data_IF_783310664150
#
_entry.id   IF_783310664150
#
_cell.length_a   1.000
_cell.length_b   1.000
_cell.length_c   1.000
_cell.angle_alpha   90.00
_cell.angle_beta   90.00
_cell.angle_gamma   90.00
#
_symmetry.space_group_name_H-M   'P 1'
#
loop_
_entity.id
_entity.type
_entity.pdbx_description
1 polymer ?
#
# COMPACT_ATOMS: atom_id res chain seq x y z
N UNK A 1 29.78 4.54 -3.08
CA UNK A 1 28.72 5.54 -2.83
C UNK A 1 29.33 6.51 -1.63
N UNK A 2 30.01 7.69 -2.49
CA UNK A 2 30.43 8.67 -1.30
C UNK A 2 30.29 10.09 -1.57
N UNK A 3 29.53 10.36 -2.82
CA UNK A 3 29.42 11.85 -2.80
C UNK A 3 28.08 12.77 -2.11
N UNK A 4 27.08 11.19 -1.73
CA UNK A 4 26.64 11.72 -0.75
C UNK A 4 26.04 12.43 0.55
N UNK A 5 27.70 12.03 0.82
CA UNK A 5 28.22 12.18 2.47
C UNK A 5 28.83 14.05 2.58
N UNK A 6 28.74 14.49 1.27
CA UNK A 6 29.44 15.76 1.00
C UNK A 6 28.44 16.96 0.82
N UNK A 7 27.19 16.13 0.40
CA UNK A 7 25.82 17.66 0.22
C UNK A 7 25.60 16.93 1.84
N UNK A 8 24.57 18.18 2.31
CA UNK A 8 24.42 18.23 3.35
C UNK A 8 22.61 18.09 3.64
N UNK A 9 22.49 16.68 2.33
CA UNK A 9 20.89 16.71 2.20
C UNK A 9 20.05 16.26 3.22
N UNK A 10 20.19 16.05 4.45
CA UNK A 10 19.85 15.45 5.47
C UNK A 10 19.43 17.02 6.58
N UNK A 11 19.88 18.16 6.41
CA UNK A 11 20.30 18.95 7.03
C UNK A 11 18.84 19.85 6.11
N UNK A 12 18.43 19.58 3.94
CA UNK A 12 17.95 19.86 3.45
C UNK A 12 16.46 19.47 3.75
N UNK A 13 17.08 18.07 3.97
CA UNK A 13 15.27 17.62 4.56
C UNK A 13 14.78 17.57 6.06
N UNK A 14 15.38 17.66 6.76
CA UNK A 14 15.03 18.01 7.94
C UNK A 14 13.83 19.84 7.68
N UNK A 15 15.06 20.73 7.16
CA UNK A 15 14.71 22.08 6.90
C UNK A 15 13.36 21.73 6.23
N UNK A 16 13.55 21.29 5.51
CA UNK A 16 11.78 21.11 4.30
C UNK A 16 11.09 20.75 5.52
N UNK A 17 10.66 19.81 5.98
CA UNK A 17 10.34 18.89 6.35
C UNK A 17 9.47 19.87 7.83
N UNK A 18 10.56 20.74 8.49
CA UNK A 18 9.53 21.50 9.44
C UNK A 18 9.70 22.51 9.05
N UNK A 19 9.85 23.42 8.06
CA UNK A 19 9.22 24.76 7.17
C UNK A 19 7.80 24.39 6.87
N UNK A 20 7.79 23.12 6.48
CA UNK A 20 5.69 22.53 6.20
C UNK A 20 5.22 22.41 7.15
N UNK A 21 5.94 22.23 8.42
CA UNK A 21 5.34 21.91 9.48
C UNK A 21 5.14 20.42 9.75
N UNK A 22 5.90 19.31 9.46
CA UNK A 22 6.16 18.14 9.30
C UNK A 22 7.04 18.03 10.44
N UNK A 23 7.27 16.65 11.07
CA UNK A 23 8.20 16.29 12.10
C UNK A 23 9.39 16.07 11.16
N UNK A 24 10.81 16.12 12.09
CA UNK A 24 11.98 15.58 11.36
C UNK A 24 11.85 13.73 10.94
N UNK A 25 11.88 13.65 9.69
CA UNK A 25 11.29 12.28 9.20
C UNK A 25 12.94 11.78 10.09
N UNK A 26 14.12 11.88 9.66
CA UNK A 26 14.90 11.24 10.14
C UNK A 26 15.04 10.81 11.48
N UNK A 27 14.46 12.19 12.05
CA UNK A 27 14.87 11.58 13.86
C UNK A 27 13.38 10.79 14.00
N UNK A 28 12.38 10.67 13.38
CA UNK A 28 11.20 9.80 13.51
C UNK A 28 11.91 8.25 13.12
N UNK A 29 12.35 8.27 12.15
CA UNK A 29 13.02 6.68 11.84
C UNK A 29 14.14 6.07 12.32
N UNK A 30 14.84 7.07 12.79
CA UNK A 30 15.63 6.55 13.86
C UNK A 30 14.97 5.91 14.90
N UNK A 31 14.01 7.03 15.62
CA UNK A 31 12.83 6.37 16.51
C UNK A 31 12.59 5.13 16.58
N UNK A 32 11.64 4.88 15.27
CA UNK A 32 11.06 4.06 14.98
C UNK A 32 12.21 2.65 15.01
N UNK A 33 13.19 2.55 14.40
CA UNK A 33 14.12 1.66 14.35
C UNK A 33 14.76 1.17 15.75
N UNK A 34 14.93 2.18 16.49
CA UNK A 34 14.88 2.02 18.02
C UNK A 34 14.02 0.99 19.04
N UNK A 35 12.77 0.62 17.93
CA UNK A 35 11.50 0.14 18.90
C UNK A 35 11.69 -1.34 18.52
N UNK A 36 12.09 -1.85 17.15
CA UNK A 36 12.71 -2.90 16.55
C UNK A 36 13.59 -3.78 17.49
N UNK A 37 13.33 -5.06 17.27
CA UNK A 37 14.76 -5.56 17.77
C UNK A 37 15.98 -5.51 16.70
N UNK A 38 17.01 -5.63 17.21
CA UNK A 38 18.36 -5.53 16.59
C UNK A 38 17.97 -7.05 15.84
N UNK A 39 18.23 -6.36 14.43
CA UNK A 39 18.08 -7.69 13.62
C UNK A 39 19.48 -7.20 12.75
N UNK A 40 20.15 -9.07 12.85
CA UNK A 40 21.54 -9.02 12.18
C UNK A 40 21.55 -8.67 10.65
N UNK A 41 20.39 -8.72 9.77
CA UNK A 41 20.12 -8.49 8.77
C UNK A 41 19.29 -7.49 8.67
N UNK A 42 19.94 -6.67 7.43
CA UNK A 42 19.07 -4.98 7.43
C UNK A 42 17.42 -5.54 7.27
N UNK A 43 16.92 -4.25 6.73
CA UNK A 43 15.81 -4.66 6.22
C UNK A 43 15.66 -5.30 4.99
N UNK A 44 14.72 -5.71 4.27
CA UNK A 44 14.50 -5.54 2.98
C UNK A 44 14.01 -4.88 2.17
N UNK A 45 14.59 -4.35 0.99
CA UNK A 45 14.72 -3.53 0.49
C UNK A 45 13.13 -3.83 -0.47
N UNK A 46 12.94 -5.03 -0.78
CA UNK A 46 12.04 -5.14 -1.69
C UNK A 46 10.95 -5.32 -0.62
N UNK A 47 10.25 -5.38 0.48
CA UNK A 47 10.13 -4.90 1.32
C UNK A 47 8.99 -3.83 1.66
N UNK A 48 10.21 -3.17 1.76
CA UNK A 48 9.74 -1.90 1.91
C UNK A 48 9.05 -1.13 0.48
N UNK A 49 9.58 -1.24 -0.29
CA UNK A 49 9.35 -1.20 -1.55
C UNK A 49 7.98 -1.70 -2.03
N UNK A 50 7.44 -2.84 -1.89
CA UNK A 50 6.38 -3.34 -1.65
C UNK A 50 5.59 -2.61 -0.69
N UNK A 51 5.91 -2.01 0.61
CA UNK A 51 5.00 -1.77 1.70
C UNK A 51 4.26 -0.39 0.77
N UNK A 52 5.33 0.31 0.21
CA UNK A 52 5.08 1.96 -0.52
C UNK A 52 4.29 1.39 -1.45
N UNK A 53 4.39 0.71 -2.15
CA UNK A 53 3.55 0.40 -3.68
C UNK A 53 1.70 -0.08 -3.54
N UNK A 54 1.76 -0.77 -1.89
CA UNK A 54 1.20 -0.95 -1.61
C UNK A 54 -0.36 -0.28 -0.99
N UNK A 55 0.42 0.81 -0.07
CA UNK A 55 -0.47 1.94 0.47
C UNK A 55 -0.23 3.12 -0.26
N UNK A 56 0.31 3.11 -1.36
CA UNK A 56 0.06 3.79 -2.57
C UNK A 56 -0.89 3.77 -3.20
N UNK A 57 -1.25 2.71 -4.11
CA UNK A 57 -2.34 1.98 -4.37
C UNK A 57 -4.22 2.21 -3.62
N UNK A 58 -3.72 1.91 -2.57
CA UNK A 58 -4.29 2.17 -0.93
C UNK A 58 -4.90 3.26 -0.42
N UNK A 59 -4.44 4.52 -1.35
CA UNK A 59 -4.45 5.77 -1.41
C UNK A 59 -5.49 5.91 -2.38
N UNK A 60 -5.03 5.67 -3.71
CA UNK A 60 -5.78 5.69 -5.09
C UNK A 60 -7.15 5.17 -4.66
N UNK A 61 -7.40 3.50 -4.20
CA UNK A 61 -8.47 3.01 -3.45
C UNK A 61 -9.51 4.44 -2.80
N UNK A 62 -8.91 4.16 -1.98
CA UNK A 62 -9.55 5.85 -1.19
C UNK A 62 -10.05 6.38 -1.35
N UNK A 63 -9.94 7.12 -3.06
CA UNK A 63 -10.79 8.00 -3.77
C UNK A 63 -11.86 7.35 -4.65
N UNK A 64 -11.21 6.69 -5.35
CA UNK A 64 -12.02 6.07 -6.28
C UNK A 64 -13.03 5.38 -5.36
N UNK A 65 -13.14 4.57 -4.42
CA UNK A 65 -14.36 3.63 -4.01
C UNK A 65 -15.45 4.68 -3.64
N UNK A 66 -14.81 5.64 -2.88
CA UNK A 66 -15.65 6.55 -1.96
C UNK A 66 -15.99 7.40 -3.09
N UNK A 67 -15.74 7.91 -3.92
CA UNK A 67 -16.42 9.00 -5.06
C UNK A 67 -17.16 7.94 -5.76
N UNK A 68 -17.31 7.05 -6.72
CA UNK A 68 -18.03 6.47 -7.76
C UNK A 68 -18.82 4.98 -6.90
N UNK A 69 -19.64 5.32 -5.81
CA UNK A 69 -20.15 4.10 -5.06
C UNK A 69 -21.08 3.30 -5.96
N UNK A 70 -21.86 4.00 -7.07
CA UNK A 70 -22.49 2.83 -8.19
C UNK A 70 -21.93 2.49 -9.21
N UNK A 71 -20.28 2.16 -9.01
CA UNK A 71 -19.43 1.24 -9.59
C UNK A 71 -19.76 -0.19 -9.20
N UNK A 72 -19.65 -1.00 -10.10
CA UNK A 72 -19.46 -2.46 -10.21
C UNK A 72 -18.05 -2.73 -9.42
N UNK A 73 -18.06 -3.19 -8.06
CA UNK A 73 -16.92 -3.21 -7.61
C UNK A 73 -16.12 -4.57 -7.25
N UNK A 74 -14.91 -5.14 -6.98
CA UNK A 74 -14.67 -6.31 -7.03
C UNK A 74 -15.05 -6.74 -5.51
N UNK A 75 -15.12 -7.89 -5.00
CA UNK A 75 -15.86 -8.85 -3.89
C UNK A 75 -15.13 -8.56 -2.89
N UNK A 76 -14.05 -8.05 -2.92
CA UNK A 76 -13.23 -8.02 -1.57
C UNK A 76 -14.14 -6.28 -0.79
N UNK A 77 -14.46 -5.53 -2.29
CA UNK A 77 -14.82 -3.59 -1.88
C UNK A 77 -15.69 -4.28 -1.32
N UNK A 78 -17.02 -4.54 -1.95
CA UNK A 78 -18.50 -4.76 -1.61
C UNK A 78 -18.47 -5.45 -0.41
N UNK A 79 -17.68 -6.21 0.31
CA UNK A 79 -17.34 -6.89 1.86
C UNK A 79 -17.11 -6.31 2.79
N UNK A 80 -16.19 -5.17 2.45
CA UNK A 80 -15.58 -4.65 3.45
C UNK A 80 -15.56 -3.21 3.34
N UNK A 81 -16.46 -2.79 2.31
CA UNK A 81 -17.35 -1.70 2.56
C UNK A 81 -18.52 -1.42 3.17
N UNK A 82 -19.44 -3.03 3.41
CA UNK A 82 -20.85 -3.30 3.82
C UNK A 82 -20.47 -3.30 5.84
N UNK A 83 -21.16 -2.26 5.92
CA UNK A 83 -21.66 -2.54 7.85
C UNK A 83 -21.68 -3.65 8.07
N UNK A 84 -22.91 -4.47 7.51
CA UNK A 84 -23.33 -5.63 8.18
C UNK A 84 -22.80 -6.75 7.86
N UNK A 85 -21.76 -6.55 7.21
CA UNK A 85 -20.90 -7.91 6.72
C UNK A 85 -19.73 -8.22 7.66
N UNK A 86 -19.68 -9.53 7.92
CA UNK A 86 -18.69 -10.07 8.98
C UNK A 86 -17.03 -10.02 8.60
N UNK A 87 -16.81 -9.61 7.11
CA UNK A 87 -15.77 -8.62 6.76
C UNK A 87 -15.52 -7.29 6.45
N UNK A 88 -16.21 -6.39 6.92
CA UNK A 88 -16.50 -5.10 7.56
C UNK A 88 -14.96 -4.78 7.94
N UNK A 89 -14.42 -3.61 7.40
CA UNK A 89 -13.27 -3.26 8.32
C UNK A 89 -13.65 -1.45 8.69
N UNK A 90 -13.91 -1.35 9.93
CA UNK A 90 -13.90 0.03 10.53
C UNK A 90 -12.83 1.36 9.76
N UNK A 91 -12.90 2.01 9.54
CA UNK A 91 -11.88 3.29 8.99
C UNK A 91 -11.97 4.28 9.22
N UNK A 92 -12.12 4.51 10.23
CA UNK A 92 -12.46 5.92 10.88
C UNK A 92 -10.96 6.55 10.62
N UNK A 93 -9.86 6.17 10.42
CA UNK A 93 -8.52 6.95 11.01
C UNK A 93 -7.66 6.11 9.67
N UNK A 94 -8.32 5.25 8.68
CA UNK A 94 -7.49 4.76 7.67
C UNK A 94 -7.34 5.39 6.50
N UNK A 95 -5.70 6.12 6.03
CA UNK A 95 -5.91 6.72 5.25
C UNK A 95 -6.01 6.24 3.61
N UNK A 96 -5.50 4.78 3.98
CA UNK A 96 -5.18 4.02 2.36
C UNK A 96 -6.44 3.08 3.05
N UNK A 97 -7.14 2.55 1.87
CA UNK A 97 -8.10 1.27 1.53
C UNK A 97 -7.01 0.13 0.70
N UNK A 98 -6.94 -0.74 1.43
CA UNK A 98 -6.42 -1.98 1.09
C UNK A 98 -7.36 -2.55 0.99
N UNK A 99 -7.60 -4.11 0.48
CA UNK A 99 -7.68 -5.53 0.64
C UNK A 99 -6.94 -6.10 1.76
N UNK A 100 -7.82 -6.54 3.15
CA UNK A 100 -7.51 -6.74 3.93
C UNK A 100 -8.22 -8.27 4.35
N UNK A 101 -9.30 -8.78 3.61
CA UNK A 101 -10.08 -9.71 4.05
C UNK A 101 -10.49 -10.89 3.28
N UNK A 102 -10.27 -10.25 1.60
CA UNK A 102 -10.93 -11.03 0.33
C UNK A 102 -9.61 -11.61 -0.34
N UNK A 103 -8.41 -11.85 -0.11
CA UNK A 103 -6.86 -11.91 -0.53
C UNK A 103 -6.97 -13.01 -1.24
N UNK A 104 -7.71 -14.44 -1.60
CA UNK A 104 -8.30 -15.26 -2.85
C UNK A 104 -8.73 -14.93 -4.04
N UNK A 105 -7.80 -14.65 -4.88
CA UNK A 105 -8.34 -14.38 -6.27
C UNK A 105 -7.17 -15.74 -7.54
N UNK A 106 -8.49 -16.02 -8.51
CA UNK A 106 -7.55 -17.01 -9.08
C UNK A 106 -6.73 -16.40 -10.39
N UNK A 107 -5.54 -16.34 -10.78
CA UNK A 107 -4.56 -16.10 -12.00
C UNK A 107 -5.44 -17.06 -13.20
N UNK A 108 -5.52 -16.69 -14.00
CA UNK A 108 -5.77 -17.18 -15.45
C UNK A 108 -4.78 -17.05 -16.71
N UNK A 109 -3.72 -17.78 -16.72
CA UNK A 109 -2.39 -18.10 -17.69
C UNK A 109 -2.68 -18.98 -18.86
N UNK A 110 -1.89 -18.18 -19.82
CA UNK A 110 -1.89 -19.57 -21.22
C UNK A 110 -0.37 -19.56 -21.33
N UNK A 111 0.09 -21.03 -21.70
CA UNK A 111 1.62 -20.88 -21.82
C UNK A 111 2.19 -19.63 -23.09
N UNK A 112 3.15 -19.70 -22.69
CA UNK A 112 3.66 -18.66 -23.39
C UNK A 112 3.20 -17.39 -23.44
N UNK A 113 2.45 -16.84 -22.84
CA UNK A 113 1.65 -15.58 -22.73
C UNK A 113 1.88 -15.17 -21.11
N UNK A 114 2.35 -13.61 -21.43
CA UNK A 114 3.11 -13.18 -19.91
C UNK A 114 1.84 -12.73 -19.27
N UNK A 115 0.63 -12.56 -19.75
CA UNK A 115 -0.17 -12.21 -19.20
C UNK A 115 -1.22 -13.07 -17.92
N UNK A 116 -1.19 -12.38 -16.93
CA UNK A 116 -2.16 -13.00 -16.10
C UNK A 116 -3.27 -12.42 -15.53
N UNK A 117 -4.23 -12.38 -15.85
CA UNK A 117 -5.49 -12.01 -15.37
C UNK A 117 -5.91 -12.97 -14.34
N UNK A 118 -6.54 -11.53 -13.64
CA UNK A 118 -7.27 -12.61 -12.30
C UNK A 118 -8.46 -11.81 -12.11
N UNK A 119 -9.58 -13.14 -11.61
CA UNK A 119 -10.81 -13.77 -11.32
C UNK A 119 -11.03 -13.60 -9.99
N UNK A 120 -12.07 -12.67 -9.13
CA UNK A 120 -12.44 -12.83 -7.57
C UNK A 120 -13.05 -13.96 -7.78
N UNK A 121 -13.66 -14.00 -6.35
CA UNK A 121 -14.35 -15.37 -5.88
C UNK A 121 -15.97 -14.81 -6.78
N UNK A 122 -16.75 -13.83 -6.93
CA UNK A 122 -18.08 -13.53 -7.63
C UNK A 122 -17.56 -13.55 -9.41
N UNK A 123 -16.48 -13.90 -9.98
CA UNK A 123 -16.12 -13.70 -11.48
C UNK A 123 -15.98 -12.26 -11.88
N UNK A 124 -15.54 -11.50 -11.36
CA UNK A 124 -14.86 -10.03 -11.89
C UNK A 124 -13.84 -10.44 -12.08
N UNK A 125 -13.30 -9.82 -13.35
CA UNK A 125 -12.21 -10.12 -13.95
C UNK A 125 -11.61 -8.46 -14.48
N UNK A 126 -10.03 -8.63 -13.71
CA UNK A 126 -9.09 -7.49 -14.07
C UNK A 126 -7.92 -8.14 -15.17
N UNK A 127 -7.70 -7.75 -16.59
CA UNK A 127 -6.75 -8.06 -17.46
C UNK A 127 -5.61 -8.13 -17.02
N UNK A 128 -5.15 -7.21 -15.77
CA UNK A 128 -3.65 -7.22 -15.43
C UNK A 128 -3.71 -8.09 -13.72
N UNK A 129 -2.52 -8.80 -13.68
CA UNK A 129 -1.73 -8.99 -12.64
C UNK A 129 -2.36 -8.09 -11.33
N UNK A 130 -2.31 -8.22 -10.54
CA UNK A 130 -2.53 -7.83 -8.94
C UNK A 130 -3.23 -6.11 -9.47
N UNK A 131 -3.99 -6.71 -10.16
CA UNK A 131 -4.86 -4.68 -10.78
C UNK A 131 -6.11 -4.17 -9.83
N UNK A 132 -6.31 -5.28 -8.99
CA UNK A 132 -7.73 -4.82 -7.90
C UNK A 132 -6.80 -4.28 -6.55
#
# INVERSE_FOLDING_TARGET
MSWMNWLPWRYLVKRAAKRHGFLDPIALLGKLHNFAQPSEVGEPIELLRAGVIFHARGLINSRVIQHNLDWVWPYWVERQFDPEDPAFIPRAFSITHINLSNRNWTAIGQPDLDELPIVDPRGLLTPWYDGW
#
